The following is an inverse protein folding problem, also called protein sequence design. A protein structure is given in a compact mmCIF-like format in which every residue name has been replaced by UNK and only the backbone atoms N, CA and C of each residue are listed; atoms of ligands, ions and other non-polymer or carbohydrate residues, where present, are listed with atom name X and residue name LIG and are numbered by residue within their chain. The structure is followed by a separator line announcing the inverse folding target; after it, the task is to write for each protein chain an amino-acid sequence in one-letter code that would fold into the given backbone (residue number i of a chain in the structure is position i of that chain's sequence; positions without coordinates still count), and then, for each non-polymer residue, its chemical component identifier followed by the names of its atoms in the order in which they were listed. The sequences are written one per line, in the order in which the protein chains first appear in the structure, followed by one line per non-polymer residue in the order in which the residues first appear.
data_IF_448445250057
#
_entry.id   IF_448445250057
#
_cell.length_a   1.000
_cell.length_b   1.000
_cell.length_c   1.000
_cell.angle_alpha   90.00
_cell.angle_beta   90.00
_cell.angle_gamma   90.00
#
_symmetry.space_group_name_H-M   'P 1'
#
loop_
_entity.id
_entity.type
_entity.pdbx_description
1 polymer ?
#
# COMPACT_ATOMS: atom_id res chain seq x y z
N UNK A 1 -5.47 -18.68 -9.90
CA UNK A 1 -6.11 -17.80 -9.13
C UNK A 1 -5.91 -18.02 -7.32
N UNK A 2 -5.03 -17.40 -6.67
CA UNK A 2 -4.46 -17.34 -5.81
C UNK A 2 -5.64 -16.99 -4.91
N UNK A 3 -6.11 -17.74 -3.79
CA UNK A 3 -7.43 -17.27 -2.34
C UNK A 3 -6.36 -17.38 -1.14
N UNK A 4 -6.57 -16.25 -0.68
CA UNK A 4 -6.00 -16.06 0.73
C UNK A 4 -7.17 -15.85 1.66
N UNK A 5 -7.30 -16.01 3.20
CA UNK A 5 -8.04 -15.88 3.99
C UNK A 5 -7.38 -14.64 4.98
N UNK A 6 -8.28 -13.29 4.69
CA UNK A 6 -7.99 -12.52 5.69
C UNK A 6 -8.71 -12.50 7.01
N UNK A 7 -7.36 -12.34 7.73
CA UNK A 7 -7.50 -12.75 9.15
C UNK A 7 -7.19 -11.61 10.27
N UNK A 8 -6.78 -10.20 9.89
CA UNK A 8 -5.61 -9.09 10.24
C UNK A 8 -7.36 -8.22 10.28
N UNK A 9 -7.62 -7.85 11.65
CA UNK A 9 -8.13 -6.62 11.36
C UNK A 9 -7.89 -5.57 9.80
N UNK A 10 -7.14 -5.13 9.69
CA UNK A 10 -5.93 -4.46 8.21
C UNK A 10 -7.14 -5.07 7.17
N UNK A 11 -7.23 -6.21 6.51
CA UNK A 11 -7.90 -6.92 5.51
C UNK A 11 -9.40 -6.87 5.71
N UNK A 12 -9.82 -6.65 6.92
CA UNK A 12 -11.45 -6.73 6.32
C UNK A 12 -11.18 -4.87 6.34
N UNK A 13 -10.73 -4.27 6.86
CA UNK A 13 -11.18 -2.65 6.46
C UNK A 13 -10.37 -2.35 4.98
N UNK A 14 -9.76 -3.07 4.78
CA UNK A 14 -8.96 -2.76 2.96
C UNK A 14 -10.18 -3.90 1.92
N UNK A 15 -10.89 -4.30 2.25
CA UNK A 15 -12.17 -5.01 1.40
C UNK A 15 -13.55 -3.86 2.00
N UNK A 16 -13.30 -3.26 3.31
CA UNK A 16 -14.55 -1.90 3.26
C UNK A 16 -14.23 -1.17 2.44
N UNK A 17 -13.06 -0.64 2.22
CA UNK A 17 -12.74 0.88 1.56
C UNK A 17 -12.31 0.34 -0.09
N UNK A 18 -12.55 -1.13 -0.46
CA UNK A 18 -12.08 -1.27 -1.59
C UNK A 18 -13.22 -0.41 -2.63
N UNK A 19 -12.81 0.08 -4.01
CA UNK A 19 -13.74 0.91 -4.47
C UNK A 19 -13.84 0.31 -6.19
N UNK A 20 -14.83 0.89 -7.09
CA UNK A 20 -14.77 0.74 -8.41
C UNK A 20 -14.11 1.62 -9.22
N UNK A 21 -12.97 1.26 -9.36
CA UNK A 21 -11.71 2.10 -10.85
C UNK A 21 -11.94 1.60 -12.10
N UNK A 22 -12.30 2.51 -12.93
CA UNK A 22 -12.29 2.98 -14.01
C UNK A 22 -11.03 2.10 -15.10
N UNK A 23 -10.84 0.93 -15.62
CA UNK A 23 -9.22 1.06 -16.24
C UNK A 23 -8.90 1.52 -17.62
N UNK A 24 -10.03 1.64 -18.48
CA UNK A 24 -10.98 1.64 -20.08
C UNK A 24 -12.13 2.23 -19.90
N UNK A 25 -12.72 2.93 -21.11
CA UNK A 25 -14.00 2.83 -21.13
C UNK A 25 -14.47 1.53 -20.89
N UNK A 26 -15.62 1.49 -20.13
CA UNK A 26 -16.64 0.49 -19.67
C UNK A 26 -15.85 -0.84 -19.20
N UNK A 27 -14.60 -0.61 -18.91
CA UNK A 27 -13.87 -2.01 -17.81
C UNK A 27 -13.60 -1.07 -16.74
N UNK A 28 -14.51 -1.81 -16.00
CA UNK A 28 -14.04 -1.70 -14.34
C UNK A 28 -13.94 -2.67 -13.81
N UNK A 29 -13.16 -2.03 -12.67
CA UNK A 29 -12.55 -2.99 -11.38
C UNK A 29 -12.57 -2.71 -10.38
N UNK A 30 -13.22 -3.51 -9.09
CA UNK A 30 -13.64 -3.16 -8.10
C UNK A 30 -12.01 -3.73 -7.22
N UNK A 31 -11.26 -2.66 -6.95
CA UNK A 31 -9.94 -3.11 -6.30
C UNK A 31 -10.03 -2.05 -4.96
N UNK A 32 -8.66 -2.44 -4.04
CA UNK A 32 -8.07 -1.27 -2.92
C UNK A 32 -7.80 -0.26 -3.70
N UNK A 33 -7.60 0.14 -2.88
CA UNK A 33 -6.91 1.76 -2.75
C UNK A 33 -5.53 1.66 -3.03
N UNK A 34 -4.56 2.89 -3.22
CA UNK A 34 -3.60 2.78 -3.74
C UNK A 34 -2.91 3.11 -2.21
N UNK A 35 -3.44 3.48 -1.54
CA UNK A 35 -2.86 3.45 0.01
C UNK A 35 -2.47 2.30 0.29
N UNK A 36 -3.86 0.98 0.48
CA UNK A 36 -4.50 -0.24 0.97
C UNK A 36 -2.61 -1.14 -0.14
N UNK A 37 -2.87 -0.91 -1.23
CA UNK A 37 -1.99 -1.13 -1.71
C UNK A 37 -0.15 -0.96 -1.46
N UNK A 38 -0.47 0.01 -1.21
CA UNK A 38 1.32 -0.23 0.15
C UNK A 38 1.70 -0.75 1.19
N UNK A 39 0.23 -0.54 1.86
CA UNK A 39 0.24 -1.06 3.10
C UNK A 39 0.77 -2.72 2.72
N UNK A 40 -0.08 -3.52 1.69
CA UNK A 40 0.03 -4.57 1.90
C UNK A 40 1.10 -5.09 0.84
N UNK A 41 1.86 -4.10 0.20
CA UNK A 41 3.08 -4.21 -0.32
C UNK A 41 4.52 -4.29 0.72
N UNK A 42 4.21 -3.17 1.53
CA UNK A 42 5.19 -3.09 2.49
C UNK A 42 5.13 -4.27 3.42
N UNK A 43 4.03 -4.79 3.62
CA UNK A 43 3.71 -5.66 4.60
C UNK A 43 4.20 -6.83 3.79
N UNK A 44 4.37 -7.48 3.00
CA UNK A 44 4.45 -8.60 2.34
C UNK A 44 6.80 -8.54 2.47
N UNK A 45 6.99 -7.16 1.52
CA UNK A 45 8.29 -6.58 1.67
C UNK A 45 9.41 -7.31 0.80
N UNK A 46 9.11 -8.05 -0.19
CA UNK A 46 9.87 -8.84 -0.71
C UNK A 46 10.39 -7.68 -1.72
N UNK A 47 11.69 -8.22 -2.41
CA UNK A 47 12.10 -6.91 -3.52
C UNK A 47 11.49 -6.58 -4.39
N UNK A 48 10.57 -7.54 -5.41
CA UNK A 48 9.72 -6.22 -6.05
C UNK A 48 8.71 -5.95 -5.67
N UNK A 49 8.31 -6.15 -4.23
CA UNK A 49 6.98 -5.14 -3.64
C UNK A 49 7.12 -4.09 -3.41
N UNK A 50 8.80 -3.70 -3.06
CA UNK A 50 9.09 -2.54 -3.30
C UNK A 50 9.22 -1.83 -4.49
N UNK A 51 9.65 -2.33 -5.49
CA UNK A 51 9.99 -1.65 -6.87
C UNK A 51 8.10 -1.35 -7.46
N UNK A 52 7.27 -2.26 -6.69
CA UNK A 52 5.70 -1.68 -6.94
C UNK A 52 5.49 -0.55 -6.31
N UNK A 53 5.58 -0.37 -4.69
CA UNK A 53 5.60 0.80 -3.71
C UNK A 53 6.46 2.39 -4.49
N UNK A 54 7.76 1.85 -4.96
CA UNK A 54 8.40 3.07 -5.77
C UNK A 54 7.32 3.74 -6.60
N UNK A 55 6.81 2.98 -7.92
CA UNK A 55 5.92 3.10 -8.85
C UNK A 55 4.33 3.43 -8.60
N UNK A 56 3.98 3.15 -7.13
CA UNK A 56 3.02 3.50 -6.81
C UNK A 56 3.23 5.16 -6.42
N UNK A 57 4.28 5.43 -5.22
CA UNK A 57 4.41 6.28 -5.20
C UNK A 57 4.82 7.71 -5.93
N UNK A 58 6.04 7.35 -6.95
CA UNK A 58 5.44 8.28 -8.54
C UNK A 58 4.81 8.66 -8.81
N UNK A 59 3.50 7.93 -8.69
CA UNK A 59 2.52 8.08 -9.75
C UNK A 59 1.52 8.96 -8.99
N UNK A 60 0.86 8.87 -7.54
CA UNK A 60 -0.04 9.37 -7.07
C UNK A 60 1.05 10.59 -6.18
N UNK A 61 2.42 10.53 -6.13
CA UNK A 61 2.82 11.35 -5.39
C UNK A 61 2.13 12.46 -3.64
N UNK A 62 1.57 13.45 -4.04
CA UNK A 62 0.90 14.36 -2.97
C UNK A 62 -0.11 13.92 -2.61
N UNK A 63 -1.15 12.96 -3.58
CA UNK A 63 -2.67 12.19 -3.64
C UNK A 63 -2.49 11.08 -2.33
N UNK A 64 -1.43 10.36 -2.34
CA UNK A 64 -1.63 9.43 -1.14
C UNK A 64 -2.18 10.11 0.34
N UNK A 65 -3.26 9.24 1.19
CA UNK A 65 -3.28 9.64 2.50
C UNK A 65 -2.40 8.84 3.13
N UNK A 66 -1.22 9.44 3.68
CA UNK A 66 -0.15 8.99 4.25
C UNK A 66 -0.74 8.66 6.10
N UNK A 67 -1.58 9.10 6.54
CA UNK A 67 -1.96 8.91 7.38
C UNK A 67 -2.34 8.10 7.92
N UNK A 68 -3.49 7.45 6.70
CA UNK A 68 -3.79 6.13 6.25
C UNK A 68 -2.48 5.34 6.19
N UNK A 69 -1.84 5.08 5.32
CA UNK A 69 -0.91 4.18 5.18
C UNK A 69 0.00 4.01 6.58
N UNK A 70 0.36 5.19 7.74
CA UNK A 70 0.98 4.91 8.67
C UNK A 70 0.07 4.31 9.92
N UNK A 71 -1.15 4.07 9.39
CA UNK A 71 -2.15 4.46 10.89
C UNK A 71 -1.94 2.29 10.87
N UNK A 72 -2.57 1.95 9.72
CA UNK A 72 -2.86 0.68 9.48
C UNK A 72 -1.36 0.17 9.30
N UNK A 73 -0.10 0.41 8.95
CA UNK A 73 1.11 -0.37 8.55
C UNK A 73 1.63 -0.39 10.14
N UNK A 74 1.56 0.45 10.89
CA UNK A 74 2.20 0.33 12.05
C UNK A 74 1.69 -0.81 12.94
N UNK A 75 0.54 -1.46 12.99
CA UNK A 75 0.66 -2.72 14.12
C UNK A 75 0.80 -3.88 13.34
N UNK A 76 0.69 -3.53 11.77
CA UNK A 76 1.60 -4.72 10.70
C UNK A 76 2.54 -5.17 11.14
N UNK A 77 3.59 -4.61 10.96
CA UNK A 77 4.96 -4.33 10.86
C UNK A 77 5.46 -4.77 12.75
N UNK A 78 4.83 -3.93 13.41
CA UNK A 78 4.68 -4.73 15.06
C UNK A 78 4.58 -6.33 14.77
N UNK A 79 3.69 -6.77 14.57
CA UNK A 79 3.39 -8.13 14.66
C UNK A 79 4.30 -8.81 13.92
N UNK A 80 4.78 -8.64 12.66
CA UNK A 80 5.30 -9.14 11.54
C UNK A 80 6.80 -9.06 12.27
N UNK A 81 7.22 -8.13 13.75
CA UNK A 81 9.04 -7.89 14.22
C UNK A 81 9.72 -7.17 12.96
N UNK A 82 9.14 -6.38 12.09
CA UNK A 82 9.74 -5.56 11.14
C UNK A 82 9.05 -4.25 10.80
N UNK A 83 9.93 -3.15 12.18
CA UNK A 83 9.42 -1.78 11.91
C UNK A 83 10.16 -1.16 11.49
N UNK A 84 11.54 -1.56 10.65
CA UNK A 84 12.59 -0.92 9.51
C UNK A 84 11.81 -0.67 8.76
N UNK A 85 10.96 -1.88 7.93
CA UNK A 85 10.62 -1.28 7.00
C UNK A 85 9.30 -0.15 6.66
N UNK A 86 8.53 0.61 7.79
CA UNK A 86 8.46 1.55 8.10
C UNK A 86 9.58 2.50 8.11
N UNK A 87 10.62 2.92 8.19
CA UNK A 87 11.49 3.80 8.05
C UNK A 87 12.14 3.39 6.38
N UNK A 88 12.32 3.05 5.78
CA UNK A 88 12.33 2.51 4.60
C UNK A 88 11.22 3.18 3.24
N UNK A 89 10.19 2.63 3.96
CA UNK A 89 9.42 3.74 3.16
C UNK A 89 8.90 5.15 3.33
N UNK A 90 9.28 6.07 4.17
CA UNK A 90 9.27 7.04 4.78
C UNK A 90 10.67 7.77 3.76
N UNK A 91 12.19 7.00 3.96
CA UNK A 91 13.24 7.83 2.89
C UNK A 91 12.81 7.46 1.91
N UNK A 92 11.60 6.29 1.34
CA UNK A 92 11.27 6.26 -0.17
C UNK A 92 10.68 7.53 -0.29
N UNK A 93 9.71 7.71 0.22
CA UNK A 93 8.78 9.21 0.18
C UNK A 93 9.69 10.01 -0.14
N UNK A 94 10.86 10.74 0.97
CA UNK A 94 11.10 11.27 0.84
C UNK A 94 12.48 11.64 -0.06
N UNK A 95 12.94 10.73 -1.14
CA UNK A 95 13.46 10.31 -2.27
C UNK A 95 12.58 11.74 -3.01
N UNK A 96 11.70 10.45 -3.58
CA UNK A 96 10.63 10.56 -4.64
C UNK A 96 10.22 12.70 -4.37
N UNK A 97 10.06 12.97 -3.20
CA UNK A 97 9.62 13.94 -3.34
C UNK A 97 10.46 14.81 -3.58
N UNK A 98 12.37 14.45 -3.23
CA UNK A 98 13.27 15.62 -3.27
C UNK A 98 14.06 15.22 -4.58
N UNK A 99 13.49 14.31 -5.59
CA UNK A 99 13.96 14.14 -7.16
C UNK A 99 12.61 14.67 -8.37
N UNK A 100 11.37 15.45 -7.63
CA UNK A 100 10.84 16.10 -8.39
C UNK A 100 10.92 17.16 -8.72
#
# INVERSE_FOLDING_TARGET
MDIAFGALPFEERCVERASDWELAPGIVLHTCSAEDLVVLKVFASRAQDWVDVNGILARQRRALDWALIVDELKPLLALRESPENLDRLMQLKQKIESGA
#
